data_IF_712640783247
#
_entry.id   IF_712640783247
#
_cell.length_a   1.000
_cell.length_b   1.000
_cell.length_c   1.000
_cell.angle_alpha   90.00
_cell.angle_beta   90.00
_cell.angle_gamma   90.00
#
_symmetry.space_group_name_H-M   'P 1'
#
loop_
_entity.id
_entity.type
_entity.pdbx_description
1 polymer ?
#
# COMPACT_ATOMS: atom_id res chain seq x y z
N UNK A 1 8.22 24.60 16.06
CA UNK A 1 7.38 23.23 15.99
C UNK A 1 7.18 22.93 14.39
N UNK A 2 7.72 21.95 14.18
CA UNK A 2 7.53 20.96 12.87
C UNK A 2 6.76 21.53 12.44
N UNK A 3 7.14 21.36 10.54
CA UNK A 3 6.42 22.25 9.17
C UNK A 3 4.78 21.34 9.13
N UNK A 4 4.54 20.44 9.25
CA UNK A 4 3.40 19.48 9.56
C UNK A 4 2.65 20.39 10.79
N UNK A 5 2.60 20.60 11.62
CA UNK A 5 2.03 21.11 12.58
C UNK A 5 1.75 22.76 12.90
N UNK A 6 1.56 23.42 11.88
CA UNK A 6 1.61 24.97 11.91
C UNK A 6 1.58 25.49 10.65
N UNK A 7 0.52 26.44 10.51
CA UNK A 7 0.63 27.48 9.49
C UNK A 7 0.20 26.93 8.40
N UNK A 8 0.58 26.84 7.13
CA UNK A 8 0.25 26.41 5.72
C UNK A 8 0.76 24.78 5.45
N UNK A 9 1.78 24.52 6.36
CA UNK A 9 2.63 22.87 6.50
C UNK A 9 1.27 22.02 7.03
N UNK A 10 0.47 21.92 7.83
CA UNK A 10 -0.80 21.93 8.66
C UNK A 10 -1.82 21.71 7.73
N UNK A 11 -1.88 22.88 7.27
CA UNK A 11 -3.00 22.55 5.59
C UNK A 11 -2.69 21.75 4.59
N UNK A 12 -0.87 21.47 4.35
CA UNK A 12 -1.20 20.67 3.50
C UNK A 12 -0.95 19.13 3.80
N UNK A 13 -0.18 19.19 4.76
CA UNK A 13 -0.17 17.69 5.78
C UNK A 13 -1.89 16.85 5.47
N UNK A 14 -2.63 17.50 6.43
CA UNK A 14 -3.87 17.28 6.99
C UNK A 14 -4.53 16.69 4.97
N UNK A 15 -4.51 17.72 4.06
CA UNK A 15 -5.48 17.33 2.87
C UNK A 15 -4.82 16.39 2.24
N UNK A 16 -3.17 16.36 2.30
CA UNK A 16 -2.43 14.93 1.96
C UNK A 16 -2.72 13.40 2.63
N UNK A 17 -3.17 13.95 4.00
CA UNK A 17 -3.56 12.49 4.88
C UNK A 17 -5.12 12.50 4.78
N UNK A 18 -5.77 13.33 4.43
CA UNK A 18 -7.38 13.18 4.09
C UNK A 18 -7.68 12.44 2.90
N UNK A 19 -7.41 12.91 1.73
CA UNK A 19 -7.04 12.59 0.45
C UNK A 19 -6.58 10.74 0.74
N UNK A 20 -5.35 10.55 1.03
CA UNK A 20 -5.24 9.25 1.55
C UNK A 20 -6.25 8.44 2.03
N UNK A 21 -6.41 8.39 3.07
CA UNK A 21 -7.72 8.36 3.91
C UNK A 21 -8.79 7.96 3.14
N UNK A 22 -9.35 8.78 2.55
CA UNK A 22 -10.68 8.75 1.53
C UNK A 22 -10.51 7.50 0.27
N UNK A 23 -9.29 7.77 0.22
CA UNK A 23 -8.54 6.93 -1.00
C UNK A 23 -8.93 5.51 -0.44
N UNK A 24 -8.17 5.38 0.56
CA UNK A 24 -8.56 3.40 1.36
C UNK A 24 -9.88 3.13 1.63
N UNK A 25 -10.57 4.24 1.72
CA UNK A 25 -12.04 3.92 2.53
C UNK A 25 -12.77 3.98 0.65
N UNK A 26 -12.47 4.36 -0.21
CA UNK A 26 -12.96 4.26 -1.42
C UNK A 26 -12.49 3.10 -1.75
N UNK A 27 -11.49 2.39 -2.40
CA UNK A 27 -10.54 1.33 -2.30
C UNK A 27 -11.40 0.24 -1.54
N UNK A 28 -11.85 0.29 -0.30
CA UNK A 28 -11.95 -0.87 0.42
C UNK A 28 -13.46 -0.87 0.27
N UNK A 29 -14.22 -0.31 0.33
CA UNK A 29 -16.13 0.24 0.25
C UNK A 29 -16.33 0.35 -1.16
N UNK A 30 -15.87 0.79 -2.23
CA UNK A 30 -16.62 1.37 -3.22
C UNK A 30 -16.83 0.52 -4.01
N UNK A 31 -14.85 0.16 -4.48
CA UNK A 31 -14.96 -0.92 -5.64
C UNK A 31 -14.89 -1.79 -5.37
N UNK A 32 -14.99 -2.58 -4.40
CA UNK A 32 -16.07 -4.23 -4.02
C UNK A 32 -17.36 -4.02 -4.40
N UNK A 33 -18.19 -2.75 -4.35
CA UNK A 33 -19.63 -2.56 -4.30
C UNK A 33 -19.98 -2.56 -5.68
N UNK A 34 -19.13 -1.40 -6.47
CA UNK A 34 -19.21 -0.87 -7.97
C UNK A 34 -19.09 -1.68 -8.66
N UNK A 35 -18.21 -3.41 -8.39
CA UNK A 35 -17.92 -4.01 -9.58
C UNK A 35 -18.49 -5.59 -8.41
N UNK A 36 -19.57 -5.97 -8.69
CA UNK A 36 -20.08 -7.51 -8.25
C UNK A 36 -18.67 -8.47 -8.37
N UNK A 37 -18.34 -9.14 -7.82
CA UNK A 37 -17.11 -10.21 -7.59
C UNK A 37 -18.24 -11.63 -7.98
N UNK A 38 -17.19 -11.73 -8.74
CA UNK A 38 -17.79 -13.46 -9.26
C UNK A 38 -17.74 -14.38 -7.97
N UNK A 39 -18.39 -15.61 -8.06
CA UNK A 39 -18.41 -16.59 -6.98
C UNK A 39 -17.04 -16.85 -6.35
N UNK A 40 -16.99 -16.42 -5.15
CA UNK A 40 -15.47 -17.12 -4.59
C UNK A 40 -15.55 -18.01 -4.12
N UNK A 41 -14.56 -18.98 -5.29
CA UNK A 41 -13.78 -20.53 -5.45
C UNK A 41 -12.64 -20.65 -3.72
N UNK A 42 -12.31 -19.74 -3.39
CA UNK A 42 -11.42 -19.91 -2.17
C UNK A 42 -10.92 -19.12 -1.64
N UNK A 43 -11.22 -18.83 0.25
CA UNK A 43 -10.72 -17.54 0.59
C UNK A 43 -9.99 -18.33 1.73
N UNK A 44 -8.62 -17.85 1.37
CA UNK A 44 -7.67 -18.31 2.25
C UNK A 44 -6.58 -17.28 3.18
N UNK A 45 -7.23 -16.78 3.52
CA UNK A 45 -6.58 -15.44 4.16
C UNK A 45 -5.45 -15.19 5.61
N UNK A 46 -5.75 -15.93 5.96
CA UNK A 46 -5.25 -16.31 7.37
C UNK A 46 -4.58 -14.99 7.98
N UNK A 47 -6.07 -14.10 8.40
CA UNK A 47 -5.73 -13.04 9.17
C UNK A 47 -4.79 -11.90 8.43
N UNK A 48 -4.03 -11.84 7.06
CA UNK A 48 -3.53 -11.28 6.28
C UNK A 48 -4.46 -10.19 6.02
N UNK A 49 -5.44 -9.95 5.89
CA UNK A 49 -6.02 -8.88 5.61
C UNK A 49 -6.32 -7.90 7.26
N UNK A 50 -6.86 -8.72 7.81
CA UNK A 50 -6.63 -8.19 9.42
C UNK A 50 -6.01 -7.09 9.74
N UNK A 51 -4.39 -8.07 9.82
CA UNK A 51 -2.99 -7.71 9.92
C UNK A 51 -2.43 -6.19 8.81
N UNK A 52 -2.80 -5.97 7.70
CA UNK A 52 -2.62 -4.85 7.14
C UNK A 52 -3.53 -3.52 7.28
N UNK A 53 -4.85 -3.67 7.84
CA UNK A 53 -5.77 -2.83 8.38
C UNK A 53 -5.06 -1.88 9.69
N UNK A 54 -4.80 -2.82 10.63
CA UNK A 54 -3.94 -2.69 12.32
C UNK A 54 -2.79 -2.36 11.53
N UNK A 55 -1.74 -2.67 11.13
CA UNK A 55 -0.49 -2.04 9.97
C UNK A 55 -0.42 -0.90 9.82
N UNK A 56 -1.74 -0.41 8.90
CA UNK A 56 -1.92 0.95 8.92
C UNK A 56 -2.23 2.24 10.01
N UNK A 57 -3.28 1.30 10.84
CA UNK A 57 -3.43 2.43 12.29
C UNK A 57 -1.97 2.47 13.53
N UNK A 58 -1.59 1.41 13.18
CA UNK A 58 -0.52 1.45 14.10
C UNK A 58 0.91 2.23 12.98
N UNK A 59 0.92 2.72 12.14
CA UNK A 59 1.91 2.95 11.30
C UNK A 59 1.24 4.57 11.54
N UNK A 60 0.48 5.10 10.97
CA UNK A 60 0.19 6.36 11.40
C UNK A 60 0.31 7.34 12.82
N UNK A 61 -0.14 5.96 13.90
CA UNK A 61 -0.17 6.63 15.40
C UNK A 61 1.60 6.43 15.51
N UNK A 62 2.42 5.48 14.97
CA UNK A 62 3.78 5.48 14.93
C UNK A 62 4.78 6.87 14.40
N UNK A 63 3.97 7.08 13.15
CA UNK A 63 4.81 8.52 12.47
C UNK A 63 4.65 10.04 13.12
N UNK A 64 3.23 9.86 13.40
CA UNK A 64 2.86 11.25 14.11
C UNK A 64 3.50 11.25 15.46
N UNK A 65 3.21 10.15 16.31
CA UNK A 65 3.96 10.36 17.82
C UNK A 65 5.77 10.70 17.47
N UNK A 66 6.50 9.79 16.66
CA UNK A 66 7.75 10.37 16.14
C UNK A 66 7.68 11.43 15.50
N UNK A 67 7.13 11.87 14.75
CA UNK A 67 7.12 13.18 14.51
C UNK A 67 6.97 13.97 15.06
N UNK A 68 5.82 14.39 16.02
CA UNK A 68 5.83 15.08 17.15
C UNK A 68 7.09 15.12 18.52
N UNK A 69 7.39 13.96 18.64
CA UNK A 69 8.90 13.56 19.71
C UNK A 69 9.74 14.31 19.09
N UNK A 70 10.14 14.28 17.83
CA UNK A 70 11.00 14.84 17.19
C UNK A 70 12.36 13.74 17.09
N UNK A 71 12.19 12.59 17.08
CA UNK A 71 13.11 11.41 16.94
C UNK A 71 13.70 11.37 15.63
N UNK A 72 14.92 11.51 15.69
CA UNK A 72 15.64 11.76 14.15
C UNK A 72 15.32 13.01 13.22
N UNK A 73 15.20 14.15 13.67
CA UNK A 73 14.50 15.23 12.67
C UNK A 73 15.24 15.23 11.31
N UNK A 74 14.63 15.52 10.04
CA UNK A 74 14.89 15.36 9.41
C UNK A 74 15.11 17.08 9.02
N UNK A 75 15.74 17.81 8.10
CA UNK A 75 15.60 19.44 7.60
C UNK A 75 14.17 19.38 6.99
N UNK A 76 14.07 20.95 7.29
CA UNK A 76 12.36 21.18 6.17
C UNK A 76 12.09 21.09 5.08
N UNK A 77 12.79 21.03 4.14
CA UNK A 77 12.88 21.10 2.66
C UNK A 77 12.21 19.79 2.53
N UNK A 78 12.32 18.57 3.40
CA UNK A 78 12.31 17.49 3.17
C UNK A 78 10.27 17.17 3.16
N UNK A 79 10.02 18.01 4.14
CA UNK A 79 8.10 18.04 4.28
C UNK A 79 7.67 18.16 2.96
N UNK A 80 8.20 18.73 1.69
CA UNK A 80 7.39 18.91 0.54
C UNK A 80 7.08 17.62 -0.14
N UNK A 81 8.97 17.45 -0.60
CA UNK A 81 9.12 15.65 -0.93
C UNK A 81 8.28 14.45 0.02
N UNK A 82 7.36 15.02 1.03
CA UNK A 82 7.22 14.06 1.92
C UNK A 82 5.65 14.18 1.23
N UNK A 83 5.20 14.72 1.15
CA UNK A 83 3.51 15.26 0.67
C UNK A 83 3.59 14.71 -0.83
N UNK A 84 4.22 14.94 -1.75
CA UNK A 84 4.42 14.43 -3.62
C UNK A 84 4.81 13.37 -2.82
N UNK A 85 5.05 12.78 -2.77
CA UNK A 85 4.98 10.75 -2.55
C UNK A 85 4.37 10.45 -1.78
N UNK A 86 3.62 10.81 -0.47
CA UNK A 86 2.28 10.76 0.04
C UNK A 86 1.24 10.41 -1.21
N UNK A 87 1.08 11.67 -2.13
CA UNK A 87 -0.02 11.57 -3.22
C UNK A 87 0.04 10.85 -4.34
N UNK A 88 1.83 10.79 -4.57
CA UNK A 88 2.70 9.92 -5.52
C UNK A 88 1.70 8.42 -5.30
N UNK A 89 2.17 7.66 -4.39
CA UNK A 89 1.76 6.73 -3.44
C UNK A 89 -0.03 6.28 -3.68
N UNK A 90 -0.73 7.42 -3.22
CA UNK A 90 -2.33 7.45 -3.39
C UNK A 90 -2.52 7.11 -4.85
N UNK A 91 -1.88 7.98 -5.69
CA UNK A 91 -2.01 7.91 -7.43
C UNK A 91 -1.85 5.89 -8.16
N UNK A 92 -0.67 5.49 -7.44
CA UNK A 92 0.02 4.30 -7.83
C UNK A 92 -1.13 3.30 -7.17
N UNK A 93 -1.24 3.46 -5.68
CA UNK A 93 -2.20 2.15 -5.42
C UNK A 93 -3.58 2.33 -6.29
N UNK A 94 -4.45 3.52 -6.33
CA UNK A 94 -5.67 3.59 -6.79
C UNK A 94 -5.42 3.24 -8.33
N UNK A 95 -4.28 3.28 -9.01
CA UNK A 95 -4.44 3.11 -10.86
C UNK A 95 -3.96 1.73 -10.21
N UNK A 96 -3.39 0.95 -9.43
CA UNK A 96 -3.53 -0.74 -9.61
C UNK A 96 -4.39 -1.27 -9.50
N UNK A 97 -5.12 -0.60 -8.22
CA UNK A 97 -6.53 -1.05 -8.38
C UNK A 97 -7.65 -1.38 -9.29
N UNK A 98 -7.60 0.27 -9.63
CA UNK A 98 -8.48 0.39 -10.59
C UNK A 98 -7.92 -0.32 -11.85
N UNK A 99 -6.53 -1.23 -12.42
CA UNK A 99 -6.26 -2.40 -13.38
C UNK A 99 -6.83 -3.45 -12.72
N UNK A 100 -6.91 -4.25 -11.62
CA UNK A 100 -7.05 -5.40 -11.44
C UNK A 100 -8.35 -5.26 -11.40
N UNK A 101 -9.26 -4.23 -10.92
CA UNK A 101 -10.90 -4.31 -11.14
C UNK A 101 -11.74 -5.29 -10.04
N UNK A 102 -12.18 -6.19 -10.82
CA UNK A 102 -12.86 -6.81 -9.74
C UNK A 102 -12.52 -7.65 -9.07
N UNK A 103 -11.08 -7.92 -9.16
CA UNK A 103 -10.15 -9.27 -8.67
C UNK A 103 -9.79 -8.54 -7.45
N UNK A 104 -9.70 -7.14 -7.16
CA UNK A 104 -9.15 -6.67 -6.18
C UNK A 104 -9.82 -6.87 -5.02
N UNK A 105 -9.30 -7.40 -3.63
CA UNK A 105 -9.89 -7.47 -2.36
C UNK A 105 -8.81 -6.84 -1.23
N UNK A 106 -9.44 -6.67 -0.26
CA UNK A 106 -8.48 -6.92 0.73
C UNK A 106 -8.07 -7.95 1.71
N UNK A 107 -8.98 -9.31 1.79
CA UNK A 107 -9.03 -10.64 1.80
C UNK A 107 -8.30 -11.22 0.70
N UNK A 108 -7.63 -12.05 1.24
CA UNK A 108 -6.98 -13.14 0.29
C UNK A 108 -7.82 -14.19 -0.34
N UNK A 109 -8.53 -14.09 -1.62
CA UNK A 109 -9.46 -15.08 -1.87
C UNK A 109 -9.42 -14.82 -3.79
N UNK A 110 -9.93 -15.98 -4.20
CA UNK A 110 -9.53 -16.43 -5.58
C UNK A 110 -11.26 -16.51 -6.56
N UNK A 111 -11.65 -15.99 -7.28
CA UNK A 111 -13.00 -16.13 -7.68
C UNK A 111 -12.98 -17.22 -8.97
N UNK A 112 -13.90 -17.82 -9.00
CA UNK A 112 -13.76 -19.24 -9.96
C UNK A 112 -13.32 -18.75 -11.38
N UNK A 113 -13.68 -17.48 -12.10
CA UNK A 113 -13.11 -16.54 -13.41
C UNK A 113 -11.54 -16.37 -13.22
N UNK A 114 -11.22 -16.34 -12.16
CA UNK A 114 -9.92 -15.41 -11.39
C UNK A 114 -8.97 -15.66 -12.98
N UNK A 115 -8.21 -14.86 -13.29
CA UNK A 115 -6.91 -15.01 -14.62
C UNK A 115 -5.75 -13.75 -13.94
N UNK A 116 -4.63 -14.22 -14.46
CA UNK A 116 -3.07 -13.64 -13.93
C UNK A 116 -3.78 -11.97 -14.45
N UNK A 117 -3.57 -11.03 -14.36
CA UNK A 117 -3.82 -9.90 -14.88
C UNK A 117 -2.11 -8.88 -15.12
N UNK A 118 -1.98 -9.05 -16.67
CA UNK A 118 -0.65 -8.66 -16.87
C UNK A 118 -0.76 -7.24 -17.42
N UNK A 119 -1.67 -6.46 -17.34
CA UNK A 119 -1.82 -5.03 -17.83
C UNK A 119 -1.29 -3.79 -16.54
N UNK A 120 -1.03 -2.76 -17.30
CA UNK A 120 -0.92 -1.58 -16.80
C UNK A 120 0.25 -2.03 -16.02
N UNK A 121 0.64 -1.93 -14.76
CA UNK A 121 1.60 -1.41 -13.63
C UNK A 121 1.97 -2.97 -13.21
N UNK A 122 1.13 -3.98 -13.43
CA UNK A 122 0.97 -5.79 -13.25
C UNK A 122 2.13 -6.22 -14.37
N UNK A 123 2.05 -5.37 -15.45
CA UNK A 123 3.01 -6.16 -16.22
C UNK A 123 4.72 -6.07 -15.86
N UNK A 124 5.64 -4.97 -14.85
CA UNK A 124 6.33 -5.13 -13.63
C UNK A 124 6.65 -5.75 -13.11
N UNK A 125 5.47 -5.26 -12.16
CA UNK A 125 5.65 -5.95 -10.65
C UNK A 125 4.21 -6.72 -10.03
N UNK A 126 4.10 -7.66 -9.67
CA UNK A 126 3.36 -8.35 -8.64
C UNK A 126 2.44 -7.49 -8.16
N UNK A 127 2.93 -6.64 -7.23
CA UNK A 127 2.14 -5.91 -5.99
C UNK A 127 2.18 -4.40 -6.55
N UNK A 128 1.92 -3.90 -7.33
CA UNK A 128 2.05 -2.50 -7.80
C UNK A 128 0.96 -1.48 -6.66
N UNK A 129 0.02 -2.37 -6.15
CA UNK A 129 -1.26 -2.08 -4.77
C UNK A 129 -0.26 -1.26 -3.92
N UNK A 130 1.08 -2.80 -3.06
CA UNK A 130 1.74 -2.37 -2.28
C UNK A 130 2.90 -1.53 -2.07
N UNK A 131 3.38 -1.35 -3.44
CA UNK A 131 4.24 -0.27 -3.94
C UNK A 131 4.27 1.12 -3.53
N UNK A 132 2.68 1.27 -4.21
CA UNK A 132 1.92 2.41 -4.34
C UNK A 132 1.90 2.80 -2.40
N UNK A 133 1.24 1.53 -0.97
CA UNK A 133 1.57 1.84 0.00
C UNK A 133 3.00 2.32 0.46
N UNK A 134 3.97 1.84 0.25
CA UNK A 134 5.20 1.59 0.37
C UNK A 134 5.67 3.31 0.28
N UNK A 135 5.41 4.08 -1.27
CA UNK A 135 5.62 5.20 -1.51
C UNK A 135 4.86 6.23 0.25
N UNK A 136 3.57 5.80 -0.17
CA UNK A 136 3.36 6.93 0.60
C UNK A 136 3.22 6.67 2.22
N UNK A 137 3.95 5.14 2.63
CA UNK A 137 4.64 5.26 4.00
C UNK A 137 6.12 6.05 4.28
N UNK A 138 6.49 6.17 3.10
CA UNK A 138 7.94 6.82 2.74
C UNK A 138 8.00 8.17 2.93
N UNK A 139 6.99 8.50 1.60
CA UNK A 139 5.99 10.00 2.28
C UNK A 139 5.57 10.61 3.15
N UNK A 140 4.48 9.92 4.05
CA UNK A 140 4.17 10.19 5.50
C UNK A 140 5.51 9.89 6.45
N UNK A 141 6.30 9.52 6.89
CA UNK A 141 7.60 9.45 7.83
C UNK A 141 8.46 10.62 7.26
N UNK A 142 8.43 11.25 5.94
CA UNK A 142 9.16 12.24 5.40
C UNK A 142 8.37 13.44 5.36
N UNK A 143 7.14 13.25 5.52
CA UNK A 143 6.34 14.28 6.04
C UNK A 143 6.10 15.16 7.40
N UNK A 144 6.51 14.10 8.30
CA UNK A 144 6.13 14.10 9.70
C UNK A 144 7.64 14.35 10.11
N UNK A 145 8.97 14.65 9.32
CA UNK A 145 10.06 14.54 8.86
C UNK A 145 11.46 14.37 10.10
N UNK A 146 10.84 13.15 9.99
CA UNK A 146 11.46 11.75 11.28
C UNK A 146 12.02 10.63 10.79
N UNK A 147 13.42 10.74 10.44
CA UNK A 147 13.96 9.89 10.20
C UNK A 147 13.69 8.46 11.01
N UNK A 148 13.27 8.20 12.51
CA UNK A 148 13.45 7.70 13.10
C UNK A 148 11.62 7.00 12.52
N UNK A 149 10.74 7.45 12.58
CA UNK A 149 9.51 6.96 11.45
C UNK A 149 9.62 6.74 10.12
N UNK A 150 10.79 6.67 9.48
CA UNK A 150 10.86 5.81 8.20
C UNK A 150 11.60 4.77 8.24
N UNK A 151 12.60 4.51 9.39
CA UNK A 151 12.96 3.24 9.80
C UNK A 151 12.08 2.35 10.16
N UNK A 152 10.93 3.29 11.27
CA UNK A 152 9.96 1.73 11.86
C UNK A 152 9.11 1.66 10.94
N UNK A 153 8.61 2.70 9.78
CA UNK A 153 7.48 2.55 8.77
C UNK A 153 7.80 1.33 7.62
N UNK A 154 9.44 1.69 7.45
CA UNK A 154 9.74 0.53 6.52
C UNK A 154 10.12 -0.86 6.86
N UNK A 155 10.34 -1.54 8.43
CA UNK A 155 10.28 -2.22 9.17
C UNK A 155 9.03 -2.81 9.30
N UNK A 156 7.46 -2.71 9.62
CA UNK A 156 6.66 -2.00 9.90
C UNK A 156 5.97 -2.87 8.58
N UNK A 157 5.85 -2.39 7.39
CA UNK A 157 5.91 -2.79 5.72
C UNK A 157 6.90 -3.57 5.80
N UNK A 158 7.95 -4.16 5.95
CA UNK A 158 8.56 -4.96 5.38
C UNK A 158 8.19 -6.68 5.79
N UNK A 159 7.61 -6.32 7.34
CA UNK A 159 7.24 -7.70 8.01
C UNK A 159 5.91 -7.55 7.60
N UNK A 160 4.86 -6.70 7.29
CA UNK A 160 3.58 -6.80 7.13
C UNK A 160 2.88 -7.38 5.76
N UNK A 161 3.44 -6.55 5.45
CA UNK A 161 3.01 -6.94 3.79
C UNK A 161 4.17 -7.61 2.77
N UNK A 162 5.27 -8.29 3.37
CA UNK A 162 6.15 -9.11 3.26
C UNK A 162 5.65 -10.73 3.64
N UNK A 163 4.57 -10.31 4.86
CA UNK A 163 3.75 -11.72 5.27
C UNK A 163 2.46 -11.70 4.49
N UNK A 164 1.74 -10.72 3.93
CA UNK A 164 0.72 -10.20 3.01
C UNK A 164 1.37 -10.54 1.68
N UNK A 165 1.74 -10.87 1.06
CA UNK A 165 2.77 -11.08 -0.14
C UNK A 165 2.86 -12.14 -0.43
N UNK A 166 3.41 -12.86 0.72
CA UNK A 166 3.78 -14.58 0.92
C UNK A 166 2.47 -15.45 0.98
N UNK A 167 0.98 -14.38 1.48
CA UNK A 167 0.10 -15.62 1.49
C UNK A 167 -0.78 -15.47 0.66
N UNK A 168 -0.85 -14.19 -0.35
CA UNK A 168 -0.77 -14.08 -1.51
C UNK A 168 -0.64 -14.73 -2.55
N UNK A 169 0.84 -14.49 -2.92
CA UNK A 169 1.48 -15.49 -4.12
C UNK A 169 1.58 -17.00 -4.16
N UNK A 170 1.44 -17.52 -2.40
CA UNK A 170 1.01 -19.09 -2.50
C UNK A 170 -0.21 -19.45 -2.82
N UNK A 171 -1.68 -18.46 -2.08
CA UNK A 171 -3.08 -19.07 -3.17
C UNK A 171 -3.04 -19.13 -4.49
N UNK A 172 -2.40 -17.69 -4.80
CA UNK A 172 -2.88 -17.15 -6.51
C UNK A 172 -1.42 -18.57 -7.07
N UNK A 173 -0.54 -19.24 -6.72
CA UNK A 173 0.25 -20.30 -7.27
C UNK A 173 -0.62 -21.40 -6.98
N UNK A 174 -1.12 -22.14 -5.86
CA UNK A 174 -1.90 -22.70 -5.69
C UNK A 174 -3.72 -23.33 -7.08
N UNK A 175 -3.87 -21.81 -7.01
CA UNK A 175 -5.49 -22.08 -7.81
C UNK A 175 -5.21 -21.49 -9.27
N UNK A 176 -4.42 -20.83 -9.41
CA UNK A 176 -4.11 -20.34 -10.69
C UNK A 176 -2.76 -21.26 -11.65
N UNK A 177 -1.95 -22.11 -10.78
CA UNK A 177 -1.20 -23.16 -11.07
C UNK A 177 0.13 -22.48 -11.97
N UNK A 178 0.54 -23.08 -13.38
CA UNK A 178 1.53 -22.61 -14.26
C UNK A 178 1.13 -21.45 -14.69
N UNK A 179 -0.19 -20.84 -14.52
CA UNK A 179 -0.40 -19.87 -15.72
C UNK A 179 0.78 -18.28 -14.87
N UNK A 180 0.19 -18.63 -13.44
CA UNK A 180 1.21 -17.62 -12.08
C UNK A 180 2.41 -18.24 -11.92
N UNK A 181 2.74 -19.23 -12.45
CA UNK A 181 4.34 -19.26 -12.24
C UNK A 181 5.09 -18.75 -13.37
N UNK A 182 4.63 -18.67 -14.11
CA UNK A 182 5.33 -18.25 -15.79
C UNK A 182 5.39 -16.56 -15.41
N UNK A 183 3.87 -16.06 -14.91
CA UNK A 183 4.15 -14.62 -14.64
C UNK A 183 4.95 -14.29 -13.40
N UNK A 184 4.86 -14.99 -12.04
CA UNK A 184 6.04 -14.58 -11.37
C UNK A 184 7.54 -14.78 -12.32
N UNK A 185 7.89 -15.57 -13.13
CA UNK A 185 9.27 -15.77 -13.98
C UNK A 185 9.34 -14.34 -14.51
N UNK A 186 8.24 -13.52 -14.96
CA UNK A 186 8.93 -12.36 -15.83
C UNK A 186 8.52 -11.09 -14.87
N UNK A 187 8.28 -11.04 -13.48
CA UNK A 187 7.95 -9.79 -12.83
C UNK A 187 8.71 -9.93 -11.61
N UNK A 188 8.60 -8.38 -11.00
CA UNK A 188 9.00 -8.68 -9.42
C UNK A 188 8.36 -8.31 -8.64
N UNK A 189 8.19 -8.40 -7.31
CA UNK A 189 7.11 -8.28 -6.32
C UNK A 189 6.77 -6.71 -6.43
N UNK A 190 7.74 -5.99 -6.17
CA UNK A 190 7.47 -4.65 -5.69
C UNK A 190 8.22 -3.37 -6.48
N UNK A 191 9.34 -3.30 -6.36
CA UNK A 191 9.95 -2.30 -7.79
C UNK A 191 10.90 -3.34 -9.10
N UNK A 192 10.25 -2.37 -10.26
CA UNK A 192 10.85 -3.22 -11.09
C UNK A 192 12.67 -3.01 -11.34
N UNK A 193 12.96 -4.42 -11.60
CA UNK A 193 14.33 -4.73 -11.84
C UNK A 193 15.01 -5.03 -10.67
N UNK A 194 14.47 -4.95 -9.35
CA UNK A 194 15.31 -4.55 -7.59
C UNK A 194 14.33 -6.20 -6.86
N UNK A 195 12.89 -6.14 -6.54
CA UNK A 195 12.79 -7.13 -5.73
C UNK A 195 11.18 -6.96 -6.37
#
# INVERSE_FOLDING_TARGET
>A
MPVFASGLGLVLFDTAYFVWIVSELFGAVLVPRLRPRGATKVKRDRGSGALIIFTVFVSIILALSLGYAGVGPLPDWVFYPGIFLMLLGVLVRQWAIAVLGRFFSLTVRVAEDHRVVVKGPYRQVRHPSYTGVLITFIGLALAVQSSGALLVLLAVFGVSYGYRMRVEERVLLSELGQDYAEYMKRTKRLIPFLI
#
